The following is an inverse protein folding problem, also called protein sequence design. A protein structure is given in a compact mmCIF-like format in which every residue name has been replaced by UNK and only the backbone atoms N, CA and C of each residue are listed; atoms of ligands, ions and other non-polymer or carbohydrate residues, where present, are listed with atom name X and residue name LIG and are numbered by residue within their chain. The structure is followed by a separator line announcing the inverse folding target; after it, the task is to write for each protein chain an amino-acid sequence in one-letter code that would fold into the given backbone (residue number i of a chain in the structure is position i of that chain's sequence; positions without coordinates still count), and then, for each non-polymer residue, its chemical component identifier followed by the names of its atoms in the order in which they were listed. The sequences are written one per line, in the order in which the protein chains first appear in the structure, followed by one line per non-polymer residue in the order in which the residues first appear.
data_IF_883878652327
#
_entry.id   IF_883878652327
#
_cell.length_a   1.000
_cell.length_b   1.000
_cell.length_c   1.000
_cell.angle_alpha   90.00
_cell.angle_beta   90.00
_cell.angle_gamma   90.00
#
_symmetry.space_group_name_H-M   'P 1'
#
loop_
_entity.id
_entity.type
_entity.pdbx_description
1 polymer ?
#
# COMPACT_ATOMS: atom_id res chain seq x y z
N UNK A 1 28.65 -21.46 18.29
CA UNK A 1 29.53 -21.72 16.55
C UNK A 1 30.51 -22.57 17.11
N UNK A 2 31.06 -23.74 16.19
CA UNK A 2 32.34 -23.76 16.56
C UNK A 2 32.94 -23.19 15.28
N UNK A 3 34.52 -23.90 15.41
CA UNK A 3 35.71 -23.07 14.60
C UNK A 3 34.98 -23.31 13.41
N UNK A 4 34.92 -24.35 12.83
CA UNK A 4 34.84 -24.94 11.46
C UNK A 4 32.96 -24.43 10.83
N UNK A 5 32.00 -24.29 11.60
CA UNK A 5 30.71 -23.59 11.41
C UNK A 5 30.66 -21.90 11.20
N UNK A 6 31.55 -21.25 11.91
CA UNK A 6 32.10 -20.13 11.65
C UNK A 6 32.56 -19.47 9.86
N UNK A 7 33.54 -20.73 10.18
CA UNK A 7 34.30 -20.19 8.63
C UNK A 7 33.67 -20.47 7.69
N UNK A 8 32.52 -21.64 7.57
CA UNK A 8 31.36 -21.80 6.43
C UNK A 8 30.63 -20.71 6.63
N UNK A 9 29.91 -19.96 7.56
CA UNK A 9 29.67 -18.87 7.93
C UNK A 9 30.09 -17.68 7.10
N UNK A 10 31.68 -17.56 7.20
CA UNK A 10 32.11 -16.07 6.69
C UNK A 10 32.17 -16.93 5.48
N UNK A 11 32.51 -17.72 4.45
CA UNK A 11 32.77 -18.05 3.15
C UNK A 11 31.03 -18.01 2.64
N UNK A 12 30.31 -18.47 2.97
CA UNK A 12 28.62 -18.34 2.77
C UNK A 12 28.19 -16.68 3.09
N UNK A 13 29.03 -15.83 3.78
CA UNK A 13 28.28 -14.67 3.91
C UNK A 13 29.47 -13.94 2.67
N UNK A 14 30.42 -14.32 2.30
CA UNK A 14 31.51 -13.75 1.58
C UNK A 14 30.46 -14.05 -0.05
N UNK A 15 30.37 -15.09 -0.35
CA UNK A 15 29.67 -15.64 -1.62
C UNK A 15 28.29 -15.09 -1.47
N UNK A 16 27.79 -14.09 -0.67
CA UNK A 16 26.45 -14.27 -0.84
C UNK A 16 26.70 -12.35 -1.11
N UNK A 17 27.35 -11.84 -0.64
CA UNK A 17 27.92 -10.52 -0.57
C UNK A 17 28.35 -9.73 -2.16
N UNK A 18 28.82 -11.77 -2.80
CA UNK A 18 29.72 -11.18 -4.40
C UNK A 18 28.29 -11.67 -5.11
N UNK A 19 27.14 -11.83 -4.64
CA UNK A 19 26.24 -12.42 -5.67
C UNK A 19 26.00 -13.83 -6.26
N UNK A 20 27.03 -14.84 -5.32
CA UNK A 20 27.29 -15.88 -6.11
C UNK A 20 26.01 -16.90 -5.49
N UNK A 21 24.98 -16.94 -5.13
CA UNK A 21 23.70 -17.01 -4.76
C UNK A 21 23.64 -18.72 -4.73
N UNK A 22 24.40 -19.15 -5.63
CA UNK A 22 24.29 -20.90 -5.79
C UNK A 22 25.30 -21.26 -4.55
N UNK A 23 26.22 -20.75 -4.62
CA UNK A 23 27.77 -21.33 -3.56
C UNK A 23 27.14 -20.77 -2.17
N UNK A 24 26.66 -19.81 -1.95
CA UNK A 24 26.09 -19.67 -0.74
C UNK A 24 25.02 -20.47 -0.35
N UNK A 25 24.10 -20.44 -1.19
CA UNK A 25 22.85 -21.06 -0.93
C UNK A 25 23.77 -23.01 -0.29
N UNK A 26 24.52 -23.49 -1.03
CA UNK A 26 25.51 -24.79 -0.73
C UNK A 26 25.65 -24.28 0.32
N UNK A 27 26.35 -23.80 0.87
CA UNK A 27 27.10 -23.28 2.04
C UNK A 27 26.17 -23.24 3.51
N UNK A 28 25.15 -22.17 3.40
CA UNK A 28 24.46 -22.32 4.29
C UNK A 28 23.43 -23.34 4.24
N UNK A 29 22.80 -24.35 3.38
CA UNK A 29 22.03 -25.48 3.92
C UNK A 29 23.41 -26.63 4.49
N UNK A 30 24.69 -26.47 4.07
CA UNK A 30 25.56 -27.04 5.32
C UNK A 30 25.74 -26.54 6.55
N UNK A 31 25.61 -25.39 6.96
CA UNK A 31 25.46 -24.98 8.33
C UNK A 31 23.85 -25.02 8.81
N UNK A 32 22.71 -25.56 7.90
CA UNK A 32 21.35 -25.74 8.71
C UNK A 32 21.36 -27.02 9.22
N UNK A 33 22.26 -28.23 8.16
CA UNK A 33 22.41 -29.52 8.86
C UNK A 33 23.02 -30.00 9.67
N UNK A 34 24.15 -28.88 10.28
CA UNK A 34 25.06 -29.26 11.53
C UNK A 34 24.05 -28.38 12.70
N UNK A 35 23.09 -27.35 12.08
CA UNK A 35 23.22 -26.48 13.04
C UNK A 35 21.82 -25.46 12.71
N UNK A 36 20.69 -25.79 12.92
CA UNK A 36 19.40 -25.20 12.67
C UNK A 36 18.36 -24.00 13.14
N UNK A 37 19.78 -23.98 13.67
CA UNK A 37 19.47 -22.28 15.23
C UNK A 37 19.56 -20.76 14.84
N UNK A 38 20.71 -20.57 13.28
CA UNK A 38 20.62 -19.54 13.21
C UNK A 38 19.78 -18.80 12.58
N UNK A 39 19.34 -17.60 12.98
CA UNK A 39 18.00 -16.68 12.59
C UNK A 39 18.86 -16.01 10.89
N UNK A 40 19.90 -15.73 10.58
CA UNK A 40 20.88 -14.85 9.75
C UNK A 40 21.28 -15.48 8.85
N UNK A 41 20.98 -17.43 9.04
CA UNK A 41 21.08 -18.34 7.60
C UNK A 41 19.94 -18.57 7.62
N UNK A 42 18.66 -18.62 7.85
CA UNK A 42 17.46 -18.40 7.75
C UNK A 42 17.14 -16.94 6.46
N UNK A 43 17.71 -16.15 7.01
CA UNK A 43 17.56 -14.94 6.48
C UNK A 43 17.70 -14.87 5.16
N UNK A 44 19.33 -15.25 5.08
CA UNK A 44 20.16 -15.45 3.82
C UNK A 44 19.37 -16.50 2.85
N UNK A 45 19.15 -17.54 2.68
CA UNK A 45 18.50 -18.31 2.52
C UNK A 45 17.10 -17.94 1.73
N UNK A 46 16.15 -17.13 2.41
CA UNK A 46 14.63 -16.60 2.06
C UNK A 46 14.82 -15.59 1.34
N UNK A 47 16.23 -14.28 1.41
CA UNK A 47 16.62 -13.86 0.47
C UNK A 47 16.93 -14.35 -0.89
N UNK A 48 17.53 -15.23 -0.71
CA UNK A 48 17.99 -16.36 -2.01
C UNK A 48 16.83 -17.24 -3.01
N UNK A 49 15.48 -17.72 -1.98
CA UNK A 49 14.69 -17.88 -2.53
C UNK A 49 13.41 -16.54 -3.08
N UNK A 50 13.55 -15.46 -2.61
CA UNK A 50 12.86 -14.52 -3.42
C UNK A 50 13.58 -14.40 -4.29
N UNK A 51 14.83 -14.31 -4.59
CA UNK A 51 15.74 -13.98 -5.99
C UNK A 51 15.16 -14.94 -7.23
N UNK A 52 15.12 -16.02 -6.61
CA UNK A 52 14.57 -17.29 -7.84
C UNK A 52 13.11 -17.61 -7.71
N UNK A 53 12.72 -16.53 -7.75
CA UNK A 53 11.18 -16.79 -7.83
C UNK A 53 10.48 -17.64 -7.24
N UNK A 54 10.59 -17.80 -6.45
CA UNK A 54 10.08 -18.86 -5.08
C UNK A 54 9.72 -18.36 -4.10
N UNK A 55 8.84 -17.42 -3.98
CA UNK A 55 8.07 -16.40 -2.49
C UNK A 55 7.84 -16.97 -1.60
N UNK A 56 7.36 -18.27 -1.76
CA UNK A 56 6.57 -19.45 -0.61
C UNK A 56 7.80 -20.08 0.20
N UNK A 57 8.89 -20.27 -0.81
CA UNK A 57 9.97 -20.75 0.18
C UNK A 57 10.50 -19.73 0.91
N UNK A 58 10.91 -18.29 0.30
CA UNK A 58 11.27 -17.20 1.13
C UNK A 58 10.27 -17.06 2.28
N UNK A 59 8.92 -16.94 2.10
CA UNK A 59 8.00 -16.54 3.16
C UNK A 59 8.43 -17.76 4.59
N UNK A 60 9.06 -18.78 4.53
CA UNK A 60 9.13 -20.01 4.81
C UNK A 60 10.01 -19.49 6.09
N UNK A 61 11.34 -19.55 5.25
CA UNK A 61 12.57 -18.99 5.11
C UNK A 61 12.50 -17.68 6.18
N UNK A 62 12.13 -16.41 5.87
CA UNK A 62 12.09 -15.73 6.87
C UNK A 62 10.96 -15.85 8.13
N UNK A 63 9.92 -16.81 8.03
CA UNK A 63 9.43 -16.97 9.19
C UNK A 63 10.42 -17.72 10.25
N UNK A 64 10.86 -19.04 9.34
CA UNK A 64 11.75 -19.40 10.56
C UNK A 64 13.16 -18.53 11.18
N UNK A 65 13.25 -17.35 10.49
CA UNK A 65 14.22 -16.89 10.99
C UNK A 65 13.99 -16.01 11.68
N UNK A 66 12.44 -15.09 12.06
CA UNK A 66 11.15 -15.02 13.12
C UNK A 66 11.58 -15.56 14.06
N UNK A 67 11.23 -16.71 14.09
CA UNK A 67 10.44 -17.72 15.48
C UNK A 67 12.25 -18.37 15.90
N UNK A 68 13.13 -17.80 15.40
CA UNK A 68 14.63 -17.61 15.95
C UNK A 68 15.16 -16.35 16.87
N UNK A 69 14.61 -15.46 16.29
CA UNK A 69 14.87 -14.14 16.75
C UNK A 69 13.62 -13.12 16.00
N UNK A 70 12.49 -12.87 17.35
CA UNK A 70 11.58 -12.41 16.76
C UNK A 70 11.62 -10.60 16.87
N UNK A 71 12.97 -10.11 17.02
CA UNK A 71 13.12 -8.97 17.04
C UNK A 71 14.27 -8.59 15.87
N UNK A 72 14.36 -9.85 15.04
CA UNK A 72 15.31 -9.35 13.58
C UNK A 72 14.56 -8.40 12.71
N UNK A 73 14.72 -7.14 12.57
CA UNK A 73 14.22 -6.51 12.09
C UNK A 73 14.36 -6.66 10.33
N UNK A 74 15.80 -6.70 10.19
CA UNK A 74 15.95 -7.33 8.17
C UNK A 74 14.98 -8.48 8.08
N UNK A 75 14.91 -9.50 8.41
CA UNK A 75 14.32 -10.51 8.27
C UNK A 75 12.53 -10.39 8.44
N UNK A 76 12.11 -9.40 9.22
CA UNK A 76 10.67 -8.79 9.39
C UNK A 76 10.45 -8.01 8.18
N UNK A 77 11.67 -7.47 8.17
CA UNK A 77 11.00 -6.25 6.37
C UNK A 77 11.11 -7.07 5.29
N UNK A 78 12.12 -8.26 4.74
CA UNK A 78 12.32 -9.28 3.75
C UNK A 78 10.64 -9.61 3.57
N UNK A 79 10.06 -10.84 4.80
CA UNK A 79 8.79 -10.85 5.21
C UNK A 79 7.88 -10.40 4.44
N UNK A 80 7.50 -8.63 4.71
CA UNK A 80 6.36 -7.80 4.71
C UNK A 80 6.79 -7.33 3.42
N UNK A 81 7.79 -7.32 2.49
CA UNK A 81 7.98 -7.21 1.18
C UNK A 81 8.11 -8.10 0.12
N UNK A 82 7.90 -9.58 0.77
CA UNK A 82 7.73 -11.02 -0.02
C UNK A 82 6.44 -11.28 -0.18
N UNK A 83 5.81 -11.20 0.62
CA UNK A 83 4.06 -11.32 1.30
C UNK A 83 3.57 -10.01 0.29
N UNK A 84 3.86 -9.27 0.71
CA UNK A 84 3.39 -7.93 -0.73
C UNK A 84 3.53 -8.18 -2.05
N UNK A 85 4.61 -8.38 -2.37
CA UNK A 85 5.29 -9.45 -3.60
C UNK A 85 4.03 -10.13 -4.13
N UNK A 86 3.43 -11.40 -3.14
CA UNK A 86 2.73 -11.98 -3.42
C UNK A 86 1.44 -11.97 -3.50
N UNK A 87 1.01 -10.67 -2.98
CA UNK A 87 -0.46 -10.09 -3.16
C UNK A 87 -1.15 -10.75 -1.65
N UNK A 88 -0.43 -10.88 -0.98
CA UNK A 88 -0.54 -11.31 0.31
C UNK A 88 -0.59 -9.88 1.83
N UNK A 89 -1.21 -9.22 1.31
CA UNK A 89 -1.39 -7.83 1.75
C UNK A 89 -1.56 -7.64 3.02
N UNK A 90 -2.82 -8.26 3.88
CA UNK A 90 -3.35 -8.39 4.97
C UNK A 90 -2.12 -9.47 6.21
N UNK A 91 -1.37 -9.73 5.57
CA UNK A 91 -0.16 -10.85 6.10
C UNK A 91 0.97 -9.87 6.27
N UNK A 92 0.99 -9.15 5.15
CA UNK A 92 1.98 -7.85 5.17
C UNK A 92 2.14 -6.84 6.06
N UNK A 93 0.54 -6.35 5.83
CA UNK A 93 0.30 -5.01 6.93
C UNK A 93 0.40 -5.60 8.51
N UNK A 94 -0.45 -6.56 8.63
CA UNK A 94 0.49 -7.62 9.82
C UNK A 94 1.61 -7.43 10.75
N UNK A 95 2.62 -8.09 10.03
CA UNK A 95 4.10 -7.95 9.65
C UNK A 95 4.61 -6.71 10.00
N UNK A 96 3.83 -5.93 9.01
CA UNK A 96 4.79 -4.50 8.88
C UNK A 96 4.16 -3.64 10.50
N UNK A 97 3.36 -3.92 10.97
CA UNK A 97 2.57 -3.30 12.36
C UNK A 97 3.34 -3.76 13.30
N UNK A 98 3.79 -5.10 13.53
CA UNK A 98 4.50 -5.72 14.41
C UNK A 98 6.18 -5.17 14.28
N UNK A 99 6.19 -4.76 13.06
CA UNK A 99 7.94 -3.33 13.13
C UNK A 99 7.68 -2.09 13.56
N UNK A 100 6.12 -1.28 13.99
CA UNK A 100 5.57 -0.36 14.47
C UNK A 100 6.00 -0.43 16.01
N UNK A 101 5.21 -1.26 16.71
CA UNK A 101 4.89 -2.09 17.93
C UNK A 101 5.70 -1.98 18.67
N UNK A 102 6.89 -1.65 18.46
CA UNK A 102 8.18 -1.56 19.21
C UNK A 102 8.90 -0.20 19.49
N UNK A 103 8.37 0.68 19.13
CA UNK A 103 8.95 2.05 19.10
C UNK A 103 9.21 2.63 20.50
N UNK A 104 10.43 2.18 21.01
CA UNK A 104 10.63 3.70 21.53
C UNK A 104 11.37 4.41 20.49
N UNK A 105 11.25 5.77 21.45
CA UNK A 105 11.54 6.93 20.45
C UNK A 105 12.83 6.88 19.85
N UNK A 106 13.28 7.03 18.39
CA UNK A 106 14.46 6.91 17.92
C UNK A 106 14.97 5.81 17.07
N UNK A 107 13.72 4.31 17.03
CA UNK A 107 13.98 3.22 15.99
C UNK A 107 13.73 3.78 14.85
N UNK A 108 14.35 3.20 13.78
CA UNK A 108 13.71 2.95 12.55
C UNK A 108 12.60 3.25 11.92
N UNK A 109 11.26 4.02 11.35
CA UNK A 109 9.64 3.70 10.86
C UNK A 109 10.98 3.52 9.65
N UNK A 110 9.21 2.37 9.60
CA UNK A 110 9.55 1.35 8.80
C UNK A 110 9.81 2.19 7.45
N UNK A 111 10.97 2.33 6.54
CA UNK A 111 11.32 2.97 5.46
C UNK A 111 10.09 3.43 4.76
N UNK A 112 10.45 4.75 3.86
CA UNK A 112 8.93 5.81 3.16
C UNK A 112 9.35 4.65 1.99
N UNK A 113 9.98 4.36 1.55
CA UNK A 113 9.77 2.89 0.47
C UNK A 113 9.04 1.95 0.66
N UNK A 114 8.99 1.44 1.70
CA UNK A 114 8.57 -0.08 2.33
C UNK A 114 7.11 0.36 2.24
N UNK A 115 6.95 1.40 3.23
CA UNK A 115 5.33 2.19 3.33
C UNK A 115 5.04 2.62 2.01
N UNK A 116 5.64 2.97 1.12
CA UNK A 116 4.82 3.37 -0.66
C UNK A 116 4.83 2.25 -1.33
N UNK A 117 5.36 1.30 -0.79
CA UNK A 117 5.18 0.05 -1.57
C UNK A 117 3.57 -0.37 -1.42
N UNK A 118 3.90 -1.02 0.32
CA UNK A 118 2.88 -1.52 0.42
C UNK A 118 1.22 -0.93 0.72
N UNK A 119 1.43 0.92 0.48
CA UNK A 119 0.00 1.46 -0.01
C UNK A 119 -0.19 1.49 -1.07
N UNK A 120 0.83 1.43 -1.75
CA UNK A 120 0.47 1.00 -3.16
C UNK A 120 -0.28 -0.44 -3.68
N UNK A 121 0.41 -1.22 -3.31
CA UNK A 121 -0.31 -2.93 -2.97
C UNK A 121 -2.03 -3.06 -2.53
N UNK A 122 -2.04 -2.06 -1.50
CA UNK A 122 -3.29 -1.89 -0.93
C UNK A 122 -3.99 -1.23 -1.65
N UNK A 123 -3.84 0.11 -2.53
CA UNK A 123 -4.47 0.93 -3.27
C UNK A 123 -4.83 0.36 -4.54
N UNK A 124 -3.88 -0.59 -5.10
CA UNK A 124 -3.90 -1.37 -6.32
C UNK A 124 -5.09 -2.71 -5.98
N UNK A 125 -5.13 -3.19 -5.17
CA UNK A 125 -6.46 -4.34 -4.58
C UNK A 125 -7.62 -3.36 -4.38
N UNK A 126 -7.68 -2.18 -3.67
CA UNK A 126 -8.90 -1.33 -3.33
C UNK A 126 -9.23 -1.43 -4.89
N UNK A 127 -8.29 -0.93 -5.93
CA UNK A 127 -9.04 -0.44 -7.37
C UNK A 127 -9.52 -1.53 -7.79
N UNK A 128 -8.84 -2.95 -8.19
CA UNK A 128 -9.60 -4.13 -7.91
C UNK A 128 -10.85 -4.31 -7.60
N UNK A 129 -11.30 -4.61 -6.60
CA UNK A 129 -12.08 -4.54 -5.58
C UNK A 129 -13.67 -3.49 -6.08
N UNK A 130 -13.25 -2.44 -6.33
CA UNK A 130 -13.74 -1.20 -7.03
C UNK A 130 -14.68 -1.64 -8.16
N UNK A 131 -14.17 -1.66 -9.05
CA UNK A 131 -14.09 -1.96 -10.63
C UNK A 131 -14.71 -4.01 -10.56
N UNK A 132 -14.85 -4.37 -9.51
CA UNK A 132 -15.82 -5.65 -9.19
C UNK A 132 -16.72 -5.25 -8.56
N UNK A 133 -17.37 -3.95 -8.37
CA UNK A 133 -18.20 -3.33 -7.96
C UNK A 133 -18.21 -4.00 -6.01
N UNK A 134 -17.06 -4.08 -5.39
CA UNK A 134 -17.12 -4.98 -4.19
C UNK A 134 -17.00 -3.41 -3.82
N UNK A 135 -17.32 -2.54 -3.51
CA UNK A 135 -17.15 -0.85 -2.65
C UNK A 135 -16.60 -1.31 -1.30
N UNK A 136 -17.19 -2.20 -0.49
CA UNK A 136 -16.86 -2.03 0.94
C UNK A 136 -15.17 -2.63 0.91
N UNK A 137 -14.72 -3.38 0.69
CA UNK A 137 -13.90 -3.81 0.26
C UNK A 137 -12.40 -2.63 -0.53
N UNK A 138 -13.10 -2.30 -1.31
CA UNK A 138 -12.60 -1.19 -2.00
C UNK A 138 -12.19 -0.44 -0.63
N UNK A 139 -13.04 0.73 -0.27
CA UNK A 139 -12.88 1.80 1.09
C UNK A 139 -11.94 0.94 2.45
N UNK A 140 -12.14 -0.47 2.36
CA UNK A 140 -11.32 -0.97 3.70
C UNK A 140 -9.64 -0.95 2.95
N UNK A 141 -9.05 -1.35 1.81
CA UNK A 141 -8.25 -1.30 1.26
C UNK A 141 -7.35 0.00 1.09
N UNK A 142 -8.06 1.26 0.66
CA UNK A 142 -7.61 2.57 0.69
C UNK A 142 -7.65 3.30 2.13
N UNK A 143 -8.48 2.37 2.55
CA UNK A 143 -8.20 2.91 4.58
C UNK A 143 -6.46 2.43 4.56
N UNK A 144 -6.20 1.37 4.74
CA UNK A 144 -4.72 0.50 4.97
C UNK A 144 -4.12 1.50 3.84
N UNK A 145 -4.49 1.63 2.89
CA UNK A 145 -3.53 2.96 2.23
C UNK A 145 -3.06 4.14 2.52
N UNK A 146 -3.98 4.77 2.90
CA UNK A 146 -3.83 5.95 3.67
C UNK A 146 -3.54 6.27 5.40
N UNK A 147 -3.43 4.78 5.67
CA UNK A 147 -2.61 4.63 7.76
C UNK A 147 -1.13 4.95 6.69
N UNK A 148 -0.50 3.66 6.15
CA UNK A 148 0.60 4.01 5.25
C UNK A 148 1.17 5.27 5.18
N UNK A 149 0.71 5.76 3.91
CA UNK A 149 0.30 7.22 3.32
C UNK A 149 -0.29 8.23 3.48
N UNK A 150 -0.80 8.86 4.16
CA UNK A 150 -2.11 9.67 4.55
C UNK A 150 -2.10 10.88 4.07
N UNK A 151 -0.53 11.07 3.27
CA UNK A 151 -0.63 12.72 2.14
C UNK A 151 -0.69 12.69 0.54
N UNK A 152 -1.76 11.32 0.27
CA UNK A 152 -1.94 11.34 -1.19
C UNK A 152 -2.97 11.59 -1.36
N UNK A 153 -3.32 12.91 -2.38
CA UNK A 153 -4.67 13.11 -3.06
C UNK A 153 -5.61 12.09 -3.58
N UNK A 154 -5.13 10.90 -4.09
CA UNK A 154 -5.29 10.19 -5.33
C UNK A 154 -5.93 8.85 -4.14
N UNK A 155 -5.56 8.67 -3.45
CA UNK A 155 -6.27 7.96 -2.07
C UNK A 155 -7.28 8.15 -1.85
N UNK A 156 -7.65 8.99 -1.45
CA UNK A 156 -8.21 10.08 -0.85
C UNK A 156 -9.87 10.30 -1.76
N UNK A 157 -9.50 10.91 -3.14
CA UNK A 157 -10.53 10.60 -4.16
C UNK A 157 -10.68 8.95 -4.57
N UNK A 158 -10.20 7.96 -4.71
CA UNK A 158 -10.64 6.98 -5.06
C UNK A 158 -11.10 6.58 -3.99
N UNK A 159 -10.74 6.62 -2.79
CA UNK A 159 -11.92 6.19 -1.38
C UNK A 159 -13.21 6.81 -1.52
N UNK A 160 -13.09 8.32 -1.94
CA UNK A 160 -14.50 9.14 -2.09
C UNK A 160 -15.29 8.73 -3.17
N UNK A 161 -14.80 8.13 -4.34
CA UNK A 161 -15.76 7.30 -5.55
C UNK A 161 -16.02 5.85 -5.09
N UNK A 162 -15.28 5.44 -4.19
CA UNK A 162 -15.81 4.12 -3.46
C UNK A 162 -17.10 4.55 -2.34
N UNK A 163 -17.26 5.21 -1.53
CA UNK A 163 -17.98 5.47 -0.62
C UNK A 163 -19.51 6.40 -1.17
N UNK A 164 -19.17 7.36 -2.45
CA UNK A 164 -20.38 7.30 -3.24
C UNK A 164 -20.93 6.33 -4.10
N UNK A 165 -20.59 5.14 -4.50
CA UNK A 165 -21.22 4.32 -5.52
C UNK A 165 -21.82 3.37 -3.69
N UNK A 166 -21.45 3.46 -2.77
CA UNK A 166 -22.11 2.93 -1.58
C UNK A 166 -23.21 3.80 -1.16
N UNK A 167 -23.60 5.05 -1.37
CA UNK A 167 -24.26 6.19 -0.86
C UNK A 167 -23.92 6.99 -0.30
N UNK A 168 -22.35 6.54 0.90
CA UNK A 168 -22.31 7.15 1.87
C UNK A 168 -21.38 8.38 1.35
N UNK A 169 -22.51 9.77 1.31
CA UNK A 169 -22.19 10.60 0.74
C UNK A 169 -20.93 11.86 1.31
N UNK A 170 -21.53 11.26 2.79
CA UNK A 170 -21.23 12.40 3.96
C UNK A 170 -19.37 12.29 3.91
N UNK A 171 -19.57 10.47 3.90
CA UNK A 171 -17.38 10.21 3.86
C UNK A 171 -16.88 10.29 2.68
N UNK A 172 -17.78 10.28 1.70
CA UNK A 172 -17.18 10.93 0.59
C UNK A 172 -16.47 12.47 0.08
N UNK A 173 -17.84 13.34 1.12
CA UNK A 173 -17.51 14.83 1.19
C UNK A 173 -15.93 14.94 1.87
N UNK A 174 -15.80 14.21 2.91
CA UNK A 174 -14.62 14.22 3.88
C UNK A 174 -13.37 13.67 3.43
N UNK A 175 -13.13 12.86 2.57
CA UNK A 175 -12.32 12.13 1.33
C UNK A 175 -11.71 13.34 0.84
N UNK A 176 -13.12 13.96 0.04
CA UNK A 176 -12.57 14.98 -1.17
C UNK A 176 -11.83 16.04 -0.14
N UNK A 177 -12.72 17.12 0.44
CA UNK A 177 -12.17 17.88 1.08
C UNK A 177 -10.70 17.61 1.76
N UNK A 178 -10.07 16.45 2.22
CA UNK A 178 -8.74 16.10 2.69
C UNK A 178 -7.96 16.27 1.28
N UNK A 179 -8.36 15.43 -0.06
CA UNK A 179 -7.89 15.43 -1.00
C UNK A 179 -7.82 16.57 -1.54
N UNK A 180 -8.36 18.01 -1.53
CA UNK A 180 -8.29 19.13 -1.94
C UNK A 180 -7.39 20.02 -0.89
N UNK A 181 -7.39 19.67 0.39
CA UNK A 181 -6.67 20.33 1.34
C UNK A 181 -5.11 19.72 1.01
N UNK A 182 -4.64 18.85 0.36
CA UNK A 182 -3.34 18.27 0.33
C UNK A 182 -3.48 18.76 -1.30
N UNK A 183 -3.79 18.50 -2.06
CA UNK A 183 -3.58 19.24 -3.42
C UNK A 183 -4.82 20.19 -3.83
N UNK A 184 -4.70 21.29 -3.49
CA UNK A 184 -6.10 22.32 -3.91
C UNK A 184 -6.20 22.52 -5.22
N UNK A 185 -5.44 22.28 -6.38
CA UNK A 185 -5.79 22.36 -7.95
C UNK A 185 -5.99 20.82 -8.35
N UNK A 186 -6.47 20.03 -7.16
CA UNK A 186 -6.66 18.27 -7.91
C UNK A 186 -8.41 18.31 -8.85
N UNK A 187 -8.33 18.53 -9.88
CA UNK A 187 -9.62 18.57 -11.26
C UNK A 187 -10.45 17.47 -10.50
N UNK A 188 -10.10 16.15 -10.52
CA UNK A 188 -10.80 15.03 -10.42
C UNK A 188 -11.44 15.33 -9.11
N UNK A 189 -10.90 15.37 -7.82
CA UNK A 189 -11.63 15.91 -6.52
C UNK A 189 -12.63 17.06 -6.56
N UNK A 190 -12.55 17.94 -7.56
CA UNK A 190 -13.35 19.13 -7.54
C UNK A 190 -15.12 18.63 -8.56
N UNK A 191 -14.52 18.17 -9.12
CA UNK A 191 -15.65 17.46 -9.95
C UNK A 191 -16.66 16.65 -9.24
N UNK A 192 -15.68 15.57 -8.45
CA UNK A 192 -16.65 14.28 -7.72
C UNK A 192 -17.33 15.18 -6.63
N UNK A 193 -16.52 16.28 -5.78
CA UNK A 193 -17.13 16.85 -4.72
C UNK A 193 -18.48 17.43 -5.49
N UNK A 194 -18.45 18.36 -6.40
CA UNK A 194 -19.73 18.52 -7.10
C UNK A 194 -20.78 17.86 -7.35
N UNK A 195 -20.49 16.50 -7.77
CA UNK A 195 -21.65 15.68 -8.35
C UNK A 195 -22.00 14.83 -6.69
N UNK A 196 -21.05 14.63 -5.25
CA UNK A 196 -21.51 14.60 -3.72
C UNK A 196 -22.41 15.49 -3.71
N UNK A 197 -22.21 16.93 -3.68
CA UNK A 197 -23.29 17.53 -3.01
C UNK A 197 -24.49 17.98 -3.97
N UNK A 198 -24.01 17.70 -5.46
CA UNK A 198 -25.55 17.83 -6.18
C UNK A 198 -26.45 16.62 -5.65
N UNK A 199 -25.84 15.08 -4.77
CA UNK A 199 -26.62 13.85 -4.59
C UNK A 199 -27.02 14.42 -2.78
N UNK A 200 -26.22 15.73 -2.43
CA UNK A 200 -26.40 16.09 -0.78
C UNK A 200 -27.77 17.18 -0.82
N UNK A 201 -27.85 17.48 -2.17
CA UNK A 201 -29.27 18.88 -2.56
C UNK A 201 -28.59 19.98 -2.47
N UNK A 202 -27.28 20.05 -2.39
CA UNK A 202 -26.28 21.74 -2.06
C UNK A 202 -25.99 22.09 -3.56
N UNK A 203 -26.91 22.73 -4.42
CA UNK A 203 -26.78 22.37 -5.66
C UNK A 203 -25.81 23.74 -6.11
N UNK A 204 -25.93 24.62 -4.94
CA UNK A 204 -24.78 26.12 -5.17
C UNK A 204 -23.69 25.63 -5.45
N UNK A 205 -23.28 24.61 -4.56
CA UNK A 205 -22.03 24.28 -3.52
C UNK A 205 -21.04 23.29 -4.68
N UNK A 206 -22.44 23.16 -5.39
CA UNK A 206 -21.83 21.62 -6.70
C UNK A 206 -21.56 22.40 -8.18
N UNK A 207 -22.25 23.67 -8.39
CA UNK A 207 -22.03 24.30 -9.34
C UNK A 207 -20.39 25.06 -8.98
N UNK A 208 -20.60 25.35 -7.99
CA UNK A 208 -18.96 26.32 -7.82
C UNK A 208 -17.97 24.96 -7.55
N UNK A 209 -18.23 24.14 -7.19
CA UNK A 209 -16.96 22.77 -7.53
C UNK A 209 -16.77 22.30 -8.86
N UNK A 210 -17.65 22.14 -9.66
CA UNK A 210 -17.56 22.60 -11.34
C UNK A 210 -17.08 23.41 -11.67
N UNK A 211 -17.76 24.73 -11.84
CA UNK A 211 -16.94 25.93 -12.20
C UNK A 211 -15.44 26.29 -11.91
N UNK A 212 -15.05 25.76 -10.58
CA UNK A 212 -13.12 25.25 -9.85
C UNK A 212 -13.00 24.14 -10.87
N UNK A 213 -13.31 23.31 -10.87
CA UNK A 213 -12.58 22.19 -12.05
C UNK A 213 -12.41 22.64 -13.29
N UNK A 214 -13.42 23.74 -13.99
CA UNK A 214 -13.31 24.36 -15.06
C UNK A 214 -12.01 25.41 -15.38
N UNK A 215 -11.97 25.86 -14.24
CA UNK A 215 -11.15 27.32 -14.33
C UNK A 215 -9.35 26.40 -14.40
N UNK A 216 -9.62 25.53 -13.11
CA UNK A 216 -8.31 24.83 -13.31
C UNK A 216 -7.71 23.79 -15.22
N UNK A 217 -8.96 23.41 -15.20
CA UNK A 217 -8.74 22.48 -16.41
C UNK A 217 -9.92 22.80 -17.65
N UNK A 218 -10.34 23.91 -18.26
CA UNK A 218 -11.10 24.30 -19.03
C UNK A 218 -11.85 23.33 -20.35
N UNK A 219 -11.51 22.50 -20.51
CA UNK A 219 -11.22 21.45 -21.52
C UNK A 219 -12.13 20.00 -20.71
N UNK A 220 -12.44 20.58 -19.56
CA UNK A 220 -12.70 18.87 -19.13
C UNK A 220 -14.39 18.65 -18.77
N UNK A 221 -14.17 17.94 -19.69
CA UNK A 221 -15.83 17.49 -20.47
C UNK A 221 -17.15 17.25 -19.77
N UNK A 222 -16.42 16.41 -18.33
CA UNK A 222 -17.62 15.98 -17.44
C UNK A 222 -18.09 17.33 -16.27
N UNK A 223 -17.21 17.84 -16.09
CA UNK A 223 -17.34 19.12 -14.81
C UNK A 223 -18.49 20.26 -15.93
N UNK A 224 -17.95 20.57 -17.35
CA UNK A 224 -18.85 21.01 -18.44
C UNK A 224 -20.10 20.86 -18.32
N UNK A 225 -20.33 19.16 -18.71
CA UNK A 225 -21.79 18.66 -18.71
C UNK A 225 -22.08 18.61 -17.22
N UNK A 226 -21.81 18.67 -16.14
CA UNK A 226 -22.79 18.59 -14.96
C UNK A 226 -22.42 20.30 -14.96
N UNK A 227 -22.23 20.99 -14.88
CA UNK A 227 -22.68 22.21 -14.68
C UNK A 227 -23.66 22.78 -15.75
N UNK A 228 -23.68 22.66 -17.09
CA UNK A 228 -25.19 22.82 -17.93
C UNK A 228 -25.85 22.08 -17.15
N UNK A 229 -26.31 20.96 -16.82
CA UNK A 229 -27.10 20.00 -16.55
C UNK A 229 -27.74 20.99 -14.64
N UNK A 230 -27.12 21.59 -14.16
CA UNK A 230 -27.12 21.89 -13.06
C UNK A 230 -27.81 23.57 -12.96
N UNK A 231 -27.77 24.25 -14.08
CA UNK A 231 -27.97 25.43 -14.60
C UNK A 231 -28.79 25.79 -15.65
N UNK A 232 -29.05 24.95 -15.95
CA UNK A 232 -30.56 24.76 -17.24
C UNK A 232 -31.85 25.35 -16.56
N UNK A 233 -32.31 25.92 -16.84
CA UNK A 233 -33.64 26.57 -16.54
C UNK A 233 -34.56 25.03 -16.53
N UNK A 234 -35.50 24.71 -15.42
CA UNK A 234 -36.74 23.89 -15.60
C UNK A 234 -37.56 24.14 -16.82
N UNK A 235 -37.44 23.40 -17.84
CA UNK A 235 -38.09 23.76 -18.94
C UNK A 235 -39.42 23.09 -18.47
N UNK A 236 -40.31 23.72 -17.92
CA UNK A 236 -41.66 23.91 -17.65
C UNK A 236 -42.16 22.01 -18.04
N UNK A 237 -42.72 22.07 -16.56
CA UNK A 237 -43.42 20.44 -16.87
C UNK A 237 -44.88 21.61 -16.97
N UNK A 238 -45.23 21.74 -18.07
CA UNK A 238 -46.80 22.05 -17.85
C UNK A 238 -48.12 21.19 -18.19
#
# INVERSE_FOLDING_TARGET
MTSETRQLFQQATAAFDAGKYEEAESLLLQIVGRTPTYANVFNMLGFIASQRNSPEKAVTLFRRALSLNPNYHEARLNLVLTLADMGAYDQAAQEAGRLEDREAPGAPRLSLGVRGKLANAHADLGRKYHALGMYAEAIQEYDKALGLCPNFPDLHNRRAVSCRELGQYAEAKASLLKALEIKPNYVEAHVNLGLIQQKLGNLTDAVHSWERALQLDPKHRLARIYLIQATAPETSAG
#
